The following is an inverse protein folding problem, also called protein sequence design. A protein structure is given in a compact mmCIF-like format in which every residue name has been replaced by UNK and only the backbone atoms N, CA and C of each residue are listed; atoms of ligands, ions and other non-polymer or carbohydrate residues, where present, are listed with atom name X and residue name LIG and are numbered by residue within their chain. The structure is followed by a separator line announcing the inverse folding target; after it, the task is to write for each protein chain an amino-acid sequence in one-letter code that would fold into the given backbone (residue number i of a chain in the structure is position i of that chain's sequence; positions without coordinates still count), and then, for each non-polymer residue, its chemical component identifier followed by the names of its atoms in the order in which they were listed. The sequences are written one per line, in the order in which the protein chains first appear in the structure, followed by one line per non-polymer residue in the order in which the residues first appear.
data_IF_870100792085
#
_entry.id   IF_870100792085
#
_cell.length_a   1.000
_cell.length_b   1.000
_cell.length_c   1.000
_cell.angle_alpha   90.00
_cell.angle_beta   90.00
_cell.angle_gamma   90.00
#
_symmetry.space_group_name_H-M   'P 1'
#
loop_
_entity.id
_entity.type
_entity.pdbx_description
1 polymer ?
#
# COMPACT_ATOMS: atom_id res chain seq x y z
N UNK A 1 -24.93 11.65 0.88
CA UNK A 1 -23.85 13.00 1.38
C UNK A 1 -23.13 12.37 2.77
N UNK A 2 -22.83 11.25 3.46
CA UNK A 2 -21.82 11.19 3.99
C UNK A 2 -20.50 10.16 2.97
N UNK A 3 -20.66 9.68 2.06
CA UNK A 3 -19.76 10.05 1.16
C UNK A 3 -18.52 11.14 0.65
N UNK A 4 -19.53 11.92 0.48
CA UNK A 4 -18.91 13.56 -0.28
C UNK A 4 -18.15 14.25 0.85
N UNK A 5 -19.05 14.12 2.28
CA UNK A 5 -18.11 14.34 3.85
C UNK A 5 -16.23 13.54 3.84
N UNK A 6 -16.41 12.22 3.45
CA UNK A 6 -15.33 11.77 3.43
C UNK A 6 -14.56 11.91 2.56
N UNK A 7 -14.59 11.85 1.09
CA UNK A 7 -13.85 12.39 0.00
C UNK A 7 -13.48 13.90 0.55
N UNK A 8 -13.95 14.52 0.95
CA UNK A 8 -13.66 16.47 1.20
C UNK A 8 -12.61 16.39 2.36
N UNK A 9 -13.16 14.94 3.61
CA UNK A 9 -11.80 15.08 4.70
C UNK A 9 -10.70 14.70 3.79
N UNK A 10 -10.71 13.77 3.00
CA UNK A 10 -9.33 12.74 2.86
C UNK A 10 -8.43 13.57 1.69
N UNK A 11 -9.49 14.35 0.87
CA UNK A 11 -8.65 15.33 0.26
C UNK A 11 -8.15 17.06 1.15
N UNK A 12 -8.72 17.37 2.09
CA UNK A 12 -7.96 17.91 3.08
C UNK A 12 -7.02 17.15 3.44
N UNK A 13 -7.01 15.92 4.01
CA UNK A 13 -6.02 15.45 4.98
C UNK A 13 -4.52 15.58 4.20
N UNK A 14 -4.74 15.28 2.63
CA UNK A 14 -3.80 15.08 1.93
C UNK A 14 -2.97 16.25 1.55
N UNK A 15 -4.25 17.27 0.86
CA UNK A 15 -3.45 18.52 1.16
C UNK A 15 -2.53 19.35 2.56
N UNK A 16 -2.76 18.62 3.49
CA UNK A 16 -2.26 19.08 4.60
C UNK A 16 -1.07 18.48 5.10
N UNK A 17 -0.82 17.40 4.41
CA UNK A 17 0.61 16.16 4.31
C UNK A 17 1.04 16.97 3.74
N UNK A 18 0.92 17.45 1.95
CA UNK A 18 1.36 17.86 0.61
C UNK A 18 2.25 19.06 1.33
N UNK A 19 1.63 20.10 2.44
CA UNK A 19 2.22 21.27 3.15
C UNK A 19 3.59 20.95 4.20
N UNK A 20 2.45 20.18 4.87
CA UNK A 20 3.83 19.74 6.07
C UNK A 20 5.01 18.75 5.67
N UNK A 21 4.90 18.46 4.73
CA UNK A 21 5.91 17.24 3.89
C UNK A 21 7.43 18.28 4.03
N UNK A 22 7.21 19.44 2.89
CA UNK A 22 8.52 20.21 3.10
C UNK A 22 9.04 20.50 4.34
N UNK A 23 7.94 20.87 5.00
CA UNK A 23 8.74 21.70 6.40
C UNK A 23 9.13 20.92 7.42
N UNK A 24 9.24 20.07 7.41
CA UNK A 24 10.18 18.98 8.29
C UNK A 24 11.14 18.64 7.37
N UNK A 25 12.43 18.32 8.07
CA UNK A 25 13.56 17.21 7.23
C UNK A 25 13.12 15.97 7.78
N UNK A 26 13.23 15.68 6.25
CA UNK A 26 12.78 14.27 5.47
C UNK A 26 12.47 13.02 6.80
N UNK A 27 12.62 13.29 7.81
CA UNK A 27 12.52 12.22 8.92
C UNK A 27 11.62 13.36 10.29
N UNK A 28 10.34 13.48 10.38
CA UNK A 28 9.32 14.23 11.60
C UNK A 28 8.40 13.14 12.15
N UNK A 29 8.32 12.65 13.18
CA UNK A 29 7.18 12.47 14.40
C UNK A 29 5.68 12.73 13.75
N UNK A 30 5.81 14.29 13.94
CA UNK A 30 4.88 14.90 13.71
C UNK A 30 4.07 14.59 12.34
N UNK A 31 4.27 13.79 11.60
CA UNK A 31 3.71 13.14 10.35
C UNK A 31 3.60 11.81 10.56
N UNK A 32 4.23 11.22 11.68
CA UNK A 32 3.72 9.95 12.38
C UNK A 32 2.13 9.90 12.66
N UNK A 33 2.42 11.01 14.04
CA UNK A 33 1.38 11.51 14.26
C UNK A 33 0.20 11.83 13.83
N UNK A 34 0.56 12.58 12.63
CA UNK A 34 -0.25 13.20 11.78
C UNK A 34 -1.55 11.89 11.14
N UNK A 35 -1.09 11.22 10.28
CA UNK A 35 -1.73 10.12 9.94
C UNK A 35 -2.15 9.12 11.28
N UNK A 36 -1.82 9.06 12.10
CA UNK A 36 -2.01 8.41 13.17
C UNK A 36 -3.80 8.95 13.63
N UNK A 37 -3.45 10.36 13.65
CA UNK A 37 -4.48 10.68 14.13
C UNK A 37 -5.96 10.68 12.93
N UNK A 38 -5.50 10.89 11.43
CA UNK A 38 -5.99 10.53 10.45
C UNK A 38 -6.86 9.06 10.82
N UNK A 39 -5.87 8.65 10.98
CA UNK A 39 -6.62 6.68 10.99
C UNK A 39 -7.41 6.78 12.38
N UNK A 40 -7.05 6.98 13.05
CA UNK A 40 -8.51 6.98 14.09
C UNK A 40 -9.32 7.74 14.10
N UNK A 41 -9.44 9.10 13.81
CA UNK A 41 -10.63 9.69 13.57
C UNK A 41 -11.68 8.78 12.68
N UNK A 42 -11.23 8.22 11.43
CA UNK A 42 -11.84 7.19 10.57
C UNK A 42 -12.46 6.26 11.26
N UNK A 43 -11.63 5.52 12.00
CA UNK A 43 -12.01 4.57 12.43
C UNK A 43 -13.13 4.52 13.80
N UNK A 44 -13.02 5.65 14.74
CA UNK A 44 -13.77 6.66 15.25
C UNK A 44 -15.49 6.72 14.92
N UNK A 45 -15.47 7.20 13.52
CA UNK A 45 -17.10 7.44 13.14
C UNK A 45 -17.07 6.18 12.79
N UNK A 46 -17.07 5.21 12.99
CA UNK A 46 -17.43 3.78 12.12
C UNK A 46 -19.07 3.06 12.36
N UNK A 47 -19.55 2.94 11.01
CA UNK A 47 -20.42 2.32 11.03
C UNK A 47 -20.38 1.38 9.51
N UNK A 48 -19.90 1.73 8.56
CA UNK A 48 -19.94 1.68 7.46
C UNK A 48 -18.31 1.21 6.27
N UNK A 49 -18.61 0.71 5.39
CA UNK A 49 -17.66 0.04 4.81
C UNK A 49 -17.15 1.04 3.90
N UNK A 50 -17.74 2.08 3.61
CA UNK A 50 -16.66 3.40 3.13
C UNK A 50 -15.58 3.91 3.91
N UNK A 51 -15.74 3.88 5.40
CA UNK A 51 -15.05 4.59 6.28
C UNK A 51 -13.50 3.73 6.10
N UNK A 52 -13.58 2.07 6.05
CA UNK A 52 -12.51 1.27 6.25
C UNK A 52 -11.62 1.13 4.55
N UNK A 53 -12.19 1.86 3.89
CA UNK A 53 -11.44 2.06 2.85
C UNK A 53 -10.15 3.21 2.80
N UNK A 54 -10.63 4.29 3.66
CA UNK A 54 -9.73 5.46 3.63
C UNK A 54 -9.02 5.73 5.29
N UNK A 55 -9.47 4.31 5.74
CA UNK A 55 -8.72 3.65 6.85
C UNK A 55 -7.11 2.85 6.53
N UNK A 56 -7.59 1.74 5.53
CA UNK A 56 -6.74 1.11 4.70
C UNK A 56 -5.81 2.67 3.77
N UNK A 57 -6.33 3.16 3.37
CA UNK A 57 -5.33 3.88 2.40
C UNK A 57 -4.80 4.90 3.09
N UNK A 58 -4.78 5.45 4.24
CA UNK A 58 -4.15 5.98 5.46
C UNK A 58 -2.91 5.16 5.97
N UNK A 59 -3.20 3.91 6.37
CA UNK A 59 -2.42 2.73 6.90
C UNK A 59 -1.28 2.93 5.56
N UNK A 60 -1.64 2.85 4.25
CA UNK A 60 -0.87 2.69 3.09
C UNK A 60 -0.03 3.14 3.30
N UNK A 61 -0.10 5.00 3.42
CA UNK A 61 0.47 6.16 3.40
C UNK A 61 1.37 6.08 4.15
N UNK A 62 0.96 5.68 6.05
CA UNK A 62 1.47 5.29 6.95
C UNK A 62 2.90 4.27 6.75
N UNK A 63 2.73 3.48 5.67
CA UNK A 63 3.69 2.62 5.68
C UNK A 63 4.91 3.09 4.78
N UNK A 64 3.95 3.79 3.63
CA UNK A 64 5.28 4.50 3.03
C UNK A 64 6.04 5.40 4.03
N UNK A 65 5.59 6.15 4.37
CA UNK A 65 6.45 7.18 5.40
C UNK A 65 7.21 6.30 6.42
N UNK A 66 7.22 5.24 7.01
CA UNK A 66 7.75 4.80 8.11
C UNK A 66 9.10 3.99 7.53
N UNK A 67 8.25 3.15 5.91
CA UNK A 67 9.71 3.01 5.19
C UNK A 67 10.65 3.65 5.21
N UNK A 68 10.25 5.03 4.43
CA UNK A 68 11.59 6.63 4.50
C UNK A 68 12.16 6.93 5.63
N UNK A 69 11.59 6.40 6.80
CA UNK A 69 12.26 6.79 8.43
C UNK A 69 12.92 5.28 8.83
N UNK A 70 13.10 4.48 7.67
CA UNK A 70 13.53 3.33 8.32
C UNK A 70 13.29 2.13 9.21
N UNK A 71 11.62 2.64 9.52
CA UNK A 71 10.88 1.73 10.71
C UNK A 71 9.98 0.45 9.97
N UNK A 72 11.27 -0.18 9.51
CA UNK A 72 10.18 -1.08 8.87
C UNK A 72 9.77 -1.99 9.28
N UNK A 73 9.67 -2.68 10.25
CA UNK A 73 8.67 -3.44 11.32
C UNK A 73 7.45 -3.33 11.29
N UNK A 74 6.43 -1.75 11.73
CA UNK A 74 6.04 -1.00 11.61
C UNK A 74 4.92 -0.46 9.97
N UNK A 75 5.77 -0.62 9.55
CA UNK A 75 5.41 -0.39 7.65
C UNK A 75 5.30 -1.76 7.32
N UNK A 76 5.84 -2.89 7.48
CA UNK A 76 5.54 -4.33 7.26
C UNK A 76 4.41 -4.70 8.04
N UNK A 77 4.09 -4.72 9.38
CA UNK A 77 2.52 -4.89 10.10
C UNK A 77 1.53 -4.13 9.34
N UNK A 78 1.93 -2.88 8.95
CA UNK A 78 0.52 -1.93 8.18
C UNK A 78 0.33 -2.42 6.75
N UNK A 79 1.26 -2.66 6.03
CA UNK A 79 1.11 -3.74 4.48
C UNK A 79 0.66 -4.54 4.67
N UNK A 80 0.80 -5.63 5.82
CA UNK A 80 -0.09 -6.90 6.02
C UNK A 80 -1.76 -6.98 6.76
N UNK A 81 -1.49 -5.66 7.38
CA UNK A 81 -3.27 -5.60 7.36
C UNK A 81 -4.01 -5.13 6.36
N UNK A 82 -3.26 -4.22 5.75
CA UNK A 82 -4.17 -3.59 4.51
C UNK A 82 -4.57 -4.90 3.20
N UNK A 83 -3.60 -5.64 3.41
CA UNK A 83 -3.52 -6.95 2.51
C UNK A 83 -4.44 -7.60 3.07
N UNK A 84 -4.51 -8.08 3.89
CA UNK A 84 -5.97 -8.77 4.53
C UNK A 84 -6.94 -8.14 4.24
N UNK A 85 -7.31 -7.25 4.18
CA UNK A 85 -8.37 -6.22 4.31
C UNK A 85 -9.02 -6.21 2.89
N UNK A 86 -7.75 -6.46 1.87
CA UNK A 86 -7.97 -6.11 0.48
C UNK A 86 -8.47 -8.12 -0.19
N UNK A 87 -8.00 -8.90 0.36
CA UNK A 87 -8.38 -10.11 0.66
C UNK A 87 -9.79 -10.74 1.11
N UNK A 88 -10.08 -9.78 2.02
CA UNK A 88 -11.54 -9.99 2.49
C UNK A 88 -12.57 -9.10 1.82
N UNK A 89 -12.43 -7.86 1.08
CA UNK A 89 -13.04 -7.79 0.49
C UNK A 89 -13.30 -8.32 -1.41
N UNK A 90 -12.30 -8.79 -1.42
CA UNK A 90 -12.52 -9.35 -3.01
C UNK A 90 -13.40 -11.19 -2.68
N UNK A 91 -12.98 -11.73 -1.59
CA UNK A 91 -13.56 -12.68 -1.32
C UNK A 91 -15.22 -12.33 -0.99
N UNK A 92 -15.96 -11.20 -0.77
CA UNK A 92 -16.89 -11.05 -0.88
C UNK A 92 -17.37 -10.41 -1.95
N UNK A 93 -17.02 -9.55 -2.79
CA UNK A 93 -17.91 -8.86 -3.91
C UNK A 93 -17.37 -9.66 -4.92
N UNK A 94 -18.24 -9.79 -5.45
CA UNK A 94 -17.64 -11.03 -6.28
C UNK A 94 -18.14 -10.22 -8.30
N UNK A 95 -17.80 -8.92 -8.18
CA UNK A 95 -18.20 -8.04 -8.96
C UNK A 95 -18.30 -7.09 -9.14
N UNK A 96 -17.95 -6.07 -7.68
CA UNK A 96 -17.97 -4.60 -7.89
C UNK A 96 -16.96 -4.48 -7.33
N UNK A 97 -15.78 -3.38 -7.67
CA UNK A 97 -15.10 -2.23 -7.62
C UNK A 97 -14.73 -2.00 -6.16
N UNK A 98 -14.16 -2.75 -5.78
CA UNK A 98 -12.61 -2.64 -4.92
C UNK A 98 -12.39 -1.35 -5.44
N UNK A 99 -12.12 -0.76 -4.86
CA UNK A 99 -11.64 1.06 -5.02
C UNK A 99 -10.13 0.13 -5.73
N UNK A 100 -9.92 0.31 -7.20
CA UNK A 100 -9.17 -0.63 -7.63
C UNK A 100 -7.63 -0.45 -7.58
N UNK A 101 -7.46 0.77 -7.79
CA UNK A 101 -6.25 1.29 -7.20
C UNK A 101 -5.50 1.03 -5.84
N UNK A 102 -6.38 0.95 -4.65
CA UNK A 102 -5.79 0.86 -3.30
C UNK A 102 -5.77 -0.72 -3.74
N UNK A 103 -6.36 -1.42 -3.66
CA UNK A 103 -5.82 -3.17 -4.11
C UNK A 103 -4.66 -3.46 -5.18
N UNK A 104 -4.49 -2.91 -6.04
CA UNK A 104 -3.44 -2.72 -7.04
C UNK A 104 -1.96 -2.52 -6.27
N UNK A 105 -2.05 -1.01 -5.69
CA UNK A 105 -1.51 -0.22 -5.29
C UNK A 105 -0.63 -1.78 -3.72
N UNK A 106 -1.64 -2.19 -2.70
CA UNK A 106 -1.42 -2.58 -1.67
C UNK A 106 -0.35 -4.21 -2.04
N UNK A 107 -0.86 -4.67 -3.43
CA UNK A 107 -0.51 -5.82 -3.93
C UNK A 107 1.24 -5.58 -4.63
N UNK A 108 1.03 -4.65 -5.38
CA UNK A 108 2.72 -4.18 -5.16
C UNK A 108 3.35 -3.98 -4.47
N UNK A 109 3.21 -3.15 -3.14
CA UNK A 109 4.13 -2.91 -2.09
C UNK A 109 4.06 -4.10 -1.27
N UNK A 110 3.19 -4.89 -1.00
CA UNK A 110 3.27 -6.72 -0.33
C UNK A 110 4.26 -7.53 -0.99
N UNK A 111 4.08 -7.75 -2.76
CA UNK A 111 5.37 -8.41 -3.74
C UNK A 111 6.28 -7.59 -3.05
N UNK A 112 6.79 -6.32 -3.35
CA UNK A 112 8.34 -5.66 -3.05
C UNK A 112 8.43 -6.16 -1.67
N UNK A 113 7.62 -6.01 -0.35
CA UNK A 113 8.02 -6.08 0.71
C UNK A 113 8.56 -7.57 1.16
N UNK A 114 7.82 -9.04 0.32
CA UNK A 114 8.04 -10.19 -0.10
C UNK A 114 9.18 -10.59 -0.09
N UNK A 115 9.64 -9.63 -1.93
CA UNK A 115 10.90 -10.03 -2.63
C UNK A 115 12.19 -9.45 -1.43
N UNK A 116 11.97 -8.41 -0.50
CA UNK A 116 12.73 -7.78 -0.05
C UNK A 116 13.25 -9.07 1.54
N UNK A 117 12.33 -9.61 1.87
CA UNK A 117 12.13 -10.43 3.05
C UNK A 117 12.87 -11.46 2.80
N UNK A 118 12.26 -12.51 1.48
CA UNK A 118 12.59 -13.64 1.17
C UNK A 118 13.64 -14.14 0.02
N UNK A 119 13.84 -12.89 -0.61
CA UNK A 119 14.76 -12.67 -1.59
C UNK A 119 13.64 -13.89 -2.85
N UNK A 120 14.92 -15.08 -3.34
CA UNK A 120 14.01 -16.06 -4.37
C UNK A 120 13.03 -16.96 -3.70
N UNK A 121 12.55 -16.83 -2.68
CA UNK A 121 11.61 -17.89 -1.73
C UNK A 121 10.15 -16.72 -1.99
N UNK A 122 10.33 -15.76 -2.57
CA UNK A 122 9.10 -14.45 -2.51
C UNK A 122 7.99 -15.11 -3.58
N UNK A 123 8.38 -15.52 -4.24
CA UNK A 123 7.56 -16.10 -5.52
C UNK A 123 6.06 -17.22 -5.22
N UNK A 124 5.88 -17.50 -4.38
CA UNK A 124 4.84 -18.07 -3.91
C UNK A 124 3.48 -17.39 -3.42
N UNK A 125 4.61 -15.96 -2.25
CA UNK A 125 3.83 -14.60 -1.84
C UNK A 125 3.24 -13.89 -3.26
N UNK A 126 3.94 -13.59 -4.04
CA UNK A 126 3.51 -13.11 -5.41
C UNK A 126 2.80 -13.44 -6.21
N UNK A 127 2.59 -14.55 -6.13
CA UNK A 127 1.63 -15.46 -7.04
C UNK A 127 0.45 -15.48 -6.15
N UNK A 128 0.72 -15.58 -4.68
CA UNK A 128 -0.60 -15.25 -4.06
C UNK A 128 -1.47 -13.94 -3.83
N UNK A 129 -0.62 -12.87 -3.99
CA UNK A 129 -1.13 -11.48 -4.41
C UNK A 129 -1.76 -11.30 -5.96
N UNK A 130 -0.94 -12.47 -6.57
CA UNK A 130 -1.75 -12.33 -8.17
C UNK A 130 -3.05 -12.71 -8.47
N UNK A 131 -3.53 -13.89 -7.31
CA UNK A 131 -4.61 -14.02 -7.52
C UNK A 131 -5.85 -13.08 -6.77
N UNK A 132 -5.42 -12.15 -6.28
CA UNK A 132 -6.07 -11.45 -5.36
C UNK A 132 -6.76 -10.62 -6.09
N UNK A 133 -6.14 -9.87 -7.36
CA UNK A 133 -6.82 -8.97 -8.27
C UNK A 133 -6.46 -9.48 -9.67
N UNK A 134 -7.60 -9.56 -10.41
CA UNK A 134 -7.41 -9.78 -11.81
C UNK A 134 -6.75 -8.67 -12.32
N UNK A 135 -6.95 -6.96 -11.83
CA UNK A 135 -6.24 -6.20 -12.30
C UNK A 135 -4.75 -5.94 -12.26
N UNK A 136 -4.40 -6.72 -11.20
CA UNK A 136 -3.01 -6.63 -10.26
C UNK A 136 -2.30 -7.83 -11.23
N UNK A 137 -3.00 -8.65 -11.97
CA UNK A 137 -2.44 -9.57 -12.41
C UNK A 137 -2.16 -8.92 -14.30
N UNK A 138 -3.07 -8.38 -14.93
CA UNK A 138 -2.82 -7.47 -16.08
C UNK A 138 -1.86 -6.21 -15.55
N UNK A 139 -1.80 -5.66 -14.90
CA UNK A 139 -0.99 -4.45 -14.71
C UNK A 139 0.06 -4.61 -15.46
N UNK A 140 1.05 -3.23 -15.70
CA UNK A 140 2.18 -3.08 -16.08
C UNK A 140 2.73 -3.57 -14.93
N UNK A 141 2.23 -3.15 -13.33
CA UNK A 141 3.14 -3.24 -12.38
C UNK A 141 3.32 -4.68 -12.00
N UNK A 142 2.64 -5.47 -12.31
CA UNK A 142 2.99 -6.95 -12.00
C UNK A 142 3.77 -7.21 -13.00
N UNK A 143 3.84 -7.14 -13.73
CA UNK A 143 5.30 -7.30 -15.07
C UNK A 143 6.22 -6.72 -14.45
N UNK A 144 6.31 -5.69 -14.20
CA UNK A 144 7.78 -5.10 -13.17
C UNK A 144 8.19 -6.06 -12.13
N UNK A 145 7.13 -6.68 -10.71
CA UNK A 145 8.03 -7.27 -10.22
C UNK A 145 8.07 -8.41 -10.42
N UNK A 146 7.53 -9.24 -11.35
CA UNK A 146 7.94 -10.71 -11.81
C UNK A 146 9.12 -10.22 -11.96
N UNK A 147 9.82 -9.17 -13.07
CA UNK A 147 11.13 -9.20 -13.40
C UNK A 147 12.21 -8.71 -12.35
N UNK A 148 11.83 -8.15 -11.31
CA UNK A 148 12.25 -7.68 -10.22
C UNK A 148 12.81 -9.28 -9.31
N UNK A 149 11.46 -9.96 -9.41
CA UNK A 149 12.07 -11.24 -9.00
C UNK A 149 12.69 -12.11 -9.44
N UNK A 150 12.68 -12.10 -10.88
CA UNK A 150 13.57 -13.09 -11.97
C UNK A 150 15.11 -12.46 -11.89
N UNK A 151 14.93 -11.00 -11.68
CA UNK A 151 15.98 -10.53 -11.33
C UNK A 151 16.96 -10.93 -10.32
N UNK A 152 16.76 -10.86 -8.88
CA UNK A 152 16.51 -11.31 -7.95
C UNK A 152 17.46 -12.80 -7.79
N UNK A 153 16.16 -13.67 -8.33
CA UNK A 153 16.58 -15.11 -8.67
C UNK A 153 17.90 -15.20 -9.55
N UNK A 154 17.99 -14.65 -10.28
CA UNK A 154 19.35 -14.59 -11.63
C UNK A 154 20.39 -14.25 -10.76
N UNK A 155 20.37 -13.09 -9.78
CA UNK A 155 21.68 -12.26 -9.51
C UNK A 155 21.88 -11.28 -10.49
N UNK A 156 20.97 -10.96 -11.34
CA UNK A 156 21.03 -10.19 -12.18
C UNK A 156 20.71 -9.05 -11.99
N UNK A 157 21.95 -8.17 -10.76
CA UNK A 157 22.21 -6.54 -10.06
C UNK A 157 21.20 -5.47 -11.46
N UNK A 158 22.21 -5.28 -12.57
CA UNK A 158 21.83 -4.29 -13.58
C UNK A 158 20.72 -4.46 -14.02
N UNK A 159 19.48 -5.69 -13.58
CA UNK A 159 18.57 -6.05 -14.69
C UNK A 159 17.49 -5.63 -12.98
N UNK A 160 18.37 -5.97 -12.19
CA UNK A 160 17.12 -5.35 -10.86
C UNK A 160 17.30 -3.73 -11.16
N UNK A 161 18.43 -3.43 -10.77
CA UNK A 161 18.39 -1.68 -10.97
C UNK A 161 17.62 -1.19 -12.27
N UNK A 162 17.76 -1.48 -13.22
CA UNK A 162 16.94 -0.91 -14.82
C UNK A 162 15.09 -1.46 -14.23
N UNK A 163 14.71 -2.23 -13.49
CA UNK A 163 13.48 -2.69 -13.42
C UNK A 163 13.14 -1.89 -12.43
N UNK A 164 13.87 -1.63 -11.16
CA UNK A 164 13.92 -0.72 -9.59
C UNK A 164 13.17 0.74 -10.85
N UNK A 165 13.72 1.09 -11.41
CA UNK A 165 14.05 2.64 -12.09
C UNK A 165 13.01 2.78 -12.60
N UNK A 166 11.88 2.08 -13.38
CA UNK A 166 10.80 1.56 -13.85
C UNK A 166 9.49 1.86 -13.07
N UNK A 167 9.25 1.21 -11.73
CA UNK A 167 8.54 1.23 -10.76
C UNK A 167 8.05 2.67 -10.38
#
# INVERSE_FOLDING_TARGET
MIQGNLDGASTLCDEVFEKLQPTYDDKSSDLIEFYKTVIESYESAADSHSVELYVQKYKLKLADYLFDWDEFEEAIKLIDEVNIFCLKIVSMVSEKATDSNLALESCVKASLVEIWRLGTEAQEKVDEFCMLSNEFEQSYQYILVKRILESVRNGNQQELENAVMRI
#
